data_IF_287067240415
#
_entry.id   IF_287067240415
#
_cell.length_a   1.000
_cell.length_b   1.000
_cell.length_c   1.000
_cell.angle_alpha   90.00
_cell.angle_beta   90.00
_cell.angle_gamma   90.00
#
_symmetry.space_group_name_H-M   'P 1'
#
loop_
_entity.id
_entity.type
_entity.pdbx_description
1 polymer ?
#
# COMPACT_ATOMS: atom_id res chain seq x y z
N UNK A 1 -5.33 -12.39 4.58
CA UNK A 1 -5.52 -10.90 5.32
C UNK A 1 -4.17 -10.53 5.02
N UNK A 2 -4.88 -9.77 4.55
CA UNK A 2 -3.51 -8.44 4.08
C UNK A 2 -2.92 -7.18 5.57
N UNK A 3 -1.55 -7.22 4.88
CA UNK A 3 -0.77 -7.21 6.17
C UNK A 3 -0.38 -5.47 5.52
N UNK A 4 -0.85 -4.20 6.03
CA UNK A 4 0.07 -3.13 6.03
C UNK A 4 0.79 -2.94 5.98
N UNK A 5 1.55 -2.26 4.94
CA UNK A 5 3.38 -1.79 5.46
C UNK A 5 3.14 -0.41 5.28
N UNK A 6 4.46 -0.06 6.70
CA UNK A 6 4.49 1.68 7.20
C UNK A 6 5.94 1.74 7.04
N UNK A 7 6.53 2.80 6.07
CA UNK A 7 7.79 2.82 6.10
C UNK A 7 8.08 4.75 7.10
N UNK A 8 8.39 5.07 7.85
CA UNK A 8 9.04 6.15 8.47
C UNK A 8 10.83 5.85 9.29
N UNK A 9 10.81 7.33 9.27
CA UNK A 9 12.04 7.24 10.37
C UNK A 9 11.55 6.57 11.83
N UNK A 10 12.22 6.10 12.52
CA UNK A 10 12.07 5.26 14.26
C UNK A 10 11.88 6.87 15.02
N UNK A 11 12.47 7.69 14.44
CA UNK A 11 12.68 9.03 15.39
C UNK A 11 12.46 10.24 14.97
N UNK A 12 11.87 11.08 15.69
CA UNK A 12 11.78 12.48 14.83
C UNK A 12 11.99 13.54 15.26
N UNK A 13 12.52 14.87 14.98
CA UNK A 13 12.69 16.02 16.32
C UNK A 13 11.85 16.84 16.11
N UNK A 14 10.99 17.51 17.11
CA UNK A 14 10.30 18.39 17.37
C UNK A 14 10.08 19.64 16.22
N UNK A 15 8.96 19.43 15.35
CA UNK A 15 9.62 20.58 14.56
C UNK A 15 9.75 20.08 12.80
N UNK A 16 10.36 18.91 13.02
CA UNK A 16 11.12 18.45 11.69
C UNK A 16 9.65 17.63 10.98
N UNK A 17 10.09 18.04 9.23
CA UNK A 17 8.77 17.37 8.72
C UNK A 17 9.32 16.35 8.17
N UNK A 18 8.58 14.74 8.18
CA UNK A 18 9.26 13.70 8.00
C UNK A 18 8.07 13.10 6.91
N UNK A 19 8.52 12.25 6.06
CA UNK A 19 7.80 11.66 5.03
C UNK A 19 7.31 10.54 5.05
N UNK A 20 5.62 9.89 5.90
CA UNK A 20 5.45 8.55 6.07
C UNK A 20 5.03 7.91 4.24
N UNK A 21 5.26 6.86 4.24
CA UNK A 21 4.93 5.99 3.33
C UNK A 21 3.99 4.33 3.42
N UNK A 22 3.26 4.75 2.90
CA UNK A 22 2.41 3.33 3.09
C UNK A 22 1.94 2.59 2.08
N UNK A 23 1.90 1.50 2.20
CA UNK A 23 1.76 0.15 1.11
C UNK A 23 0.42 -0.76 1.53
N UNK A 24 -0.15 -1.28 0.83
CA UNK A 24 -1.21 -2.07 0.94
C UNK A 24 -1.41 -2.79 -0.13
N UNK A 25 -1.05 -4.52 0.48
CA UNK A 25 -1.52 -5.44 -0.58
C UNK A 25 -2.82 -5.55 -1.31
N UNK A 26 -3.21 -4.83 -1.81
CA UNK A 26 -4.54 -5.25 -2.74
C UNK A 26 -4.22 -5.19 -4.31
N UNK A 27 -5.21 -6.58 -4.61
CA UNK A 27 -5.22 -6.87 -5.92
C UNK A 27 -5.07 -5.85 -7.11
N UNK A 28 -5.51 -4.30 -6.74
CA UNK A 28 -6.29 -3.21 -7.79
C UNK A 28 -6.46 -3.59 -8.93
N UNK A 29 -7.63 -4.96 -9.04
CA UNK A 29 -8.18 -5.32 -10.28
C UNK A 29 -9.15 -4.28 -10.45
N UNK A 30 -9.21 -3.83 -11.94
CA UNK A 30 -10.03 -2.59 -12.59
C UNK A 30 -11.29 -3.25 -13.26
N UNK A 31 -11.47 -4.84 -13.08
CA UNK A 31 -13.12 -5.38 -13.60
C UNK A 31 -12.75 -5.39 -15.01
N UNK A 32 -12.25 -5.05 -15.65
CA UNK A 32 -11.63 -5.77 -17.23
C UNK A 32 -11.21 -7.47 -17.74
N UNK A 33 -10.69 -7.84 -16.46
CA UNK A 33 -9.79 -8.83 -16.20
C UNK A 33 -11.01 -9.97 -16.55
N UNK A 34 -10.66 -10.87 -17.86
CA UNK A 34 -11.27 -12.10 -18.19
C UNK A 34 -10.60 -13.22 -17.23
N UNK A 35 -11.64 -14.16 -17.06
CA UNK A 35 -11.14 -15.07 -16.37
C UNK A 35 -10.51 -16.48 -17.10
N UNK A 36 -10.02 -17.86 -16.44
CA UNK A 36 -9.91 -18.53 -17.43
C UNK A 36 -11.28 -19.63 -18.24
N UNK A 37 -12.35 -18.85 -18.20
CA UNK A 37 -13.15 -19.38 -18.94
C UNK A 37 -13.97 -18.04 -20.14
N UNK A 38 -12.89 -17.28 -20.06
CA UNK A 38 -13.18 -16.31 -20.92
C UNK A 38 -14.16 -15.17 -20.69
N UNK A 39 -15.26 -15.18 -19.82
CA UNK A 39 -16.08 -14.25 -18.99
C UNK A 39 -15.30 -12.47 -18.30
#
# INVERSE_FOLDING_TARGET
MIKPRVRLPSTASKGEVIEIKTLISHPMETGYRRDAQGH
#
